data_IF_440993684715
#
_entry.id   IF_440993684715
#
_cell.length_a   1.000
_cell.length_b   1.000
_cell.length_c   1.000
_cell.angle_alpha   90.00
_cell.angle_beta   90.00
_cell.angle_gamma   90.00
#
_symmetry.space_group_name_H-M   'P 1'
#
loop_
_entity.id
_entity.type
_entity.pdbx_description
1 polymer ?
#
# COMPACT_ATOMS: atom_id res chain seq x y z
N UNK A 1 3.43 29.95 -60.73
CA UNK A 1 4.13 30.88 -58.95
C UNK A 1 2.93 30.74 -58.04
N UNK A 2 1.25 30.81 -58.60
CA UNK A 2 0.77 30.54 -57.42
C UNK A 2 0.68 28.82 -56.46
N UNK A 3 0.99 28.09 -57.07
CA UNK A 3 1.33 26.89 -56.25
C UNK A 3 2.32 26.79 -55.22
N UNK A 4 3.54 27.65 -55.16
CA UNK A 4 4.00 27.17 -53.89
C UNK A 4 3.83 28.97 -53.13
N UNK A 5 2.91 29.82 -53.22
CA UNK A 5 2.29 30.04 -52.25
C UNK A 5 0.79 29.67 -51.40
N UNK A 6 0.97 28.48 -52.03
CA UNK A 6 -0.32 27.45 -51.50
C UNK A 6 0.67 26.70 -50.53
N UNK A 7 1.63 25.98 -50.43
CA UNK A 7 2.37 25.56 -49.56
C UNK A 7 2.73 26.12 -48.60
N UNK A 8 3.24 27.18 -48.78
CA UNK A 8 3.74 28.06 -47.78
C UNK A 8 2.94 28.56 -46.71
N UNK A 9 1.33 28.98 -47.30
CA UNK A 9 0.12 28.84 -46.53
C UNK A 9 0.17 28.20 -45.71
N UNK A 10 -0.09 26.98 -46.32
CA UNK A 10 -0.34 25.55 -45.37
C UNK A 10 1.02 25.37 -44.27
N UNK A 11 2.12 25.25 -44.37
CA UNK A 11 3.20 25.47 -43.14
C UNK A 11 3.02 26.18 -42.49
N UNK A 12 2.72 27.55 -42.95
CA UNK A 12 2.61 28.34 -41.86
C UNK A 12 1.29 27.94 -41.18
N UNK A 13 0.19 27.71 -41.37
CA UNK A 13 -1.34 26.98 -41.02
C UNK A 13 -0.42 25.77 -39.83
N UNK A 14 0.12 25.18 -40.00
CA UNK A 14 0.87 24.08 -39.21
C UNK A 14 1.74 24.50 -38.27
N UNK A 15 2.23 25.05 -38.16
CA UNK A 15 3.00 26.08 -37.42
C UNK A 15 2.20 27.31 -36.32
N UNK A 16 1.03 27.23 -36.62
CA UNK A 16 -0.07 28.32 -35.98
C UNK A 16 -0.92 27.00 -35.22
N UNK A 17 -0.73 25.96 -34.99
CA UNK A 17 -1.49 25.21 -34.55
C UNK A 17 -0.97 25.05 -33.11
N UNK A 18 -1.57 25.88 -32.12
CA UNK A 18 -1.18 25.80 -30.91
C UNK A 18 -0.09 24.75 -30.08
N UNK A 19 1.03 25.40 -29.44
CA UNK A 19 1.20 24.93 -28.58
C UNK A 19 -0.47 25.22 -27.83
N UNK A 20 -0.68 24.07 -27.58
CA UNK A 20 -1.48 23.54 -26.70
C UNK A 20 -0.83 23.39 -24.65
N UNK A 21 -0.66 24.29 -24.55
CA UNK A 21 0.12 24.18 -22.87
C UNK A 21 -1.22 23.07 -22.21
N UNK A 22 -1.11 21.96 -22.27
CA UNK A 22 -1.88 20.92 -21.27
C UNK A 22 -2.37 21.49 -20.15
N UNK A 23 -3.21 22.17 -19.70
CA UNK A 23 -3.83 22.53 -17.94
C UNK A 23 -3.56 21.48 -17.75
N UNK A 24 -2.56 20.71 -16.41
CA UNK A 24 -3.15 20.04 -15.74
C UNK A 24 -4.75 20.02 -14.99
N UNK A 25 -4.72 18.81 -15.56
CA UNK A 25 -6.47 18.56 -15.21
C UNK A 25 -6.42 18.32 -13.62
N UNK A 26 -6.03 18.66 -12.64
CA UNK A 26 -5.70 17.97 -11.34
C UNK A 26 -5.15 18.97 -10.03
N UNK A 27 -5.70 20.55 -10.40
CA UNK A 27 -6.07 21.00 -9.21
C UNK A 27 -7.28 21.32 -8.89
N UNK A 28 -7.26 20.60 -8.00
CA UNK A 28 -8.11 20.74 -6.61
C UNK A 28 -8.67 22.62 -6.61
N UNK A 29 -9.23 23.06 -6.37
CA UNK A 29 -9.59 24.69 -5.48
C UNK A 29 -8.85 24.51 -4.29
N UNK A 30 -7.87 25.72 -4.22
CA UNK A 30 -7.22 25.61 -3.35
C UNK A 30 -7.57 26.17 -1.93
N UNK A 31 -7.40 25.64 -1.00
CA UNK A 31 -8.50 26.30 0.37
C UNK A 31 -7.35 26.97 1.21
N UNK A 32 -6.28 27.62 0.80
CA UNK A 32 -5.62 28.21 1.63
C UNK A 32 -4.46 29.33 0.92
N UNK A 33 -4.36 30.39 1.73
CA UNK A 33 -4.09 31.94 0.48
C UNK A 33 -2.62 31.77 0.47
N UNK A 34 -2.03 30.30 1.05
CA UNK A 34 -0.81 30.67 0.74
C UNK A 34 -0.59 28.03 0.30
N UNK A 35 0.67 27.98 -0.25
CA UNK A 35 1.07 26.88 -0.66
C UNK A 35 1.08 25.89 0.53
N UNK A 36 0.71 25.40 1.64
CA UNK A 36 0.70 24.74 2.24
C UNK A 36 1.67 23.22 1.16
N UNK A 37 2.79 23.18 1.49
CA UNK A 37 3.78 22.14 1.44
C UNK A 37 3.80 20.98 3.06
N UNK A 38 2.43 20.46 2.38
CA UNK A 38 2.41 19.37 3.56
C UNK A 38 3.79 18.69 3.02
N UNK A 39 4.27 17.81 4.25
CA UNK A 39 5.56 17.40 4.18
C UNK A 39 5.93 16.13 3.53
N UNK A 40 4.62 16.35 2.24
CA UNK A 40 5.20 14.92 1.26
C UNK A 40 6.35 15.22 0.45
N UNK A 41 7.21 16.04 0.49
CA UNK A 41 8.29 16.51 0.23
C UNK A 41 9.43 15.70 0.92
N UNK A 42 9.81 15.56 1.79
CA UNK A 42 10.61 14.81 2.52
C UNK A 42 10.83 13.78 1.69
N UNK A 43 11.91 13.39 1.30
CA UNK A 43 12.88 12.35 0.68
C UNK A 43 13.08 11.38 2.19
N UNK A 44 12.59 9.79 2.17
CA UNK A 44 13.39 8.93 3.20
C UNK A 44 14.40 8.97 2.92
N UNK A 45 15.73 9.01 4.08
CA UNK A 45 16.83 8.27 4.17
C UNK A 45 17.08 7.34 4.01
N UNK A 46 18.17 6.34 3.20
CA UNK A 46 17.90 5.37 3.29
C UNK A 46 18.40 4.75 4.87
N UNK A 47 18.06 3.40 5.16
CA UNK A 47 19.42 2.92 6.09
C UNK A 47 20.56 2.70 5.80
N UNK A 48 21.31 3.05 6.78
CA UNK A 48 23.02 2.54 6.54
C UNK A 48 23.12 1.36 6.29
N UNK A 49 24.56 1.49 5.03
CA UNK A 49 25.02 0.00 4.75
C UNK A 49 25.45 -0.88 6.32
N UNK A 50 25.10 -1.61 6.49
CA UNK A 50 25.44 -2.78 7.67
C UNK A 50 26.24 -4.10 6.71
N UNK A 51 27.59 -3.96 7.10
CA UNK A 51 28.39 -4.96 6.77
C UNK A 51 28.16 -6.35 7.71
N UNK A 52 27.86 -7.06 7.11
CA UNK A 52 28.07 -8.61 8.07
C UNK A 52 29.46 -8.93 9.10
N UNK A 53 30.42 -8.14 8.89
CA UNK A 53 31.26 -8.49 9.48
C UNK A 53 31.04 -7.85 11.05
N UNK A 54 30.40 -6.53 11.31
CA UNK A 54 30.52 -5.57 12.00
C UNK A 54 28.79 -6.26 12.79
N UNK A 55 28.30 -7.06 12.19
CA UNK A 55 26.89 -7.57 13.24
C UNK A 55 27.62 -8.38 14.14
N UNK A 56 27.62 -7.43 15.38
CA UNK A 56 28.11 -8.69 17.05
C UNK A 56 26.78 -9.12 17.31
N UNK A 57 25.92 -8.91 17.15
CA UNK A 57 25.08 -9.68 17.45
C UNK A 57 23.24 -9.10 16.93
N UNK A 58 23.01 -10.75 16.39
CA UNK A 58 21.26 -10.26 15.84
C UNK A 58 20.56 -11.44 15.99
N UNK A 59 18.96 -10.66 16.79
CA UNK A 59 17.75 -11.24 17.02
C UNK A 59 16.74 -11.03 16.63
N UNK A 60 16.09 -12.34 15.77
CA UNK A 60 14.48 -11.75 15.74
C UNK A 60 13.71 -11.56 16.78
N UNK A 61 12.58 -10.87 16.43
CA UNK A 61 11.99 -10.69 17.72
C UNK A 61 10.57 -10.30 17.01
N UNK A 62 9.31 -10.59 17.42
CA UNK A 62 7.85 -10.41 16.98
C UNK A 62 7.36 -9.67 17.64
N UNK A 63 6.94 -8.90 17.49
CA UNK A 63 6.32 -7.37 18.79
C UNK A 63 4.75 -7.09 18.10
N UNK A 64 3.64 -7.54 18.69
CA UNK A 64 2.43 -7.75 18.73
C UNK A 64 2.22 -5.71 19.20
N UNK A 65 1.45 -5.08 18.40
CA UNK A 65 0.99 -3.41 17.81
C UNK A 65 -0.65 -3.69 18.28
N UNK A 66 -1.40 -3.62 19.54
CA UNK A 66 -2.51 -3.86 19.31
C UNK A 66 -3.42 -2.21 19.37
N UNK A 67 -4.25 -2.35 18.44
CA UNK A 67 -4.72 -0.68 17.97
C UNK A 67 -5.34 -0.19 18.94
N UNK A 68 -6.15 -0.93 20.04
CA UNK A 68 -7.00 -0.65 21.06
C UNK A 68 -5.92 0.34 21.93
N UNK A 69 -4.99 0.16 22.23
CA UNK A 69 -4.01 0.89 22.76
C UNK A 69 -4.10 2.30 22.35
N UNK A 70 -4.09 3.46 23.34
CA UNK A 70 -4.31 5.02 22.89
C UNK A 70 -2.89 5.35 22.43
N UNK A 71 -1.88 5.16 22.05
CA UNK A 71 -0.55 5.18 21.30
C UNK A 71 -0.77 4.65 19.91
N UNK A 72 -1.49 3.72 19.59
CA UNK A 72 -1.46 3.04 18.46
C UNK A 72 -2.74 3.08 17.81
N UNK A 73 -4.27 4.29 18.38
CA UNK A 73 -5.04 4.56 17.66
C UNK A 73 -5.13 5.13 16.22
N UNK A 74 -3.94 5.90 15.59
CA UNK A 74 -3.98 6.33 14.70
C UNK A 74 -3.80 5.52 13.78
N UNK A 75 -3.18 3.76 13.54
CA UNK A 75 -3.66 3.19 12.77
C UNK A 75 -4.68 2.79 12.14
N UNK A 76 -6.07 3.23 12.64
CA UNK A 76 -6.99 2.71 12.73
C UNK A 76 -7.90 3.98 12.69
N UNK A 77 -7.55 5.14 11.69
CA UNK A 77 -8.16 6.38 11.68
C UNK A 77 -9.28 5.55 10.86
N UNK A 78 -10.55 6.07 10.82
CA UNK A 78 -11.83 5.81 10.12
C UNK A 78 -11.82 6.31 8.66
N UNK A 79 -11.33 7.40 8.47
CA UNK A 79 -11.39 7.52 6.35
C UNK A 79 -10.21 6.99 5.57
N UNK A 80 -9.22 6.33 6.91
CA UNK A 80 -8.08 5.83 5.96
C UNK A 80 -7.09 5.32 6.59
N UNK A 81 -7.45 3.67 7.14
CA UNK A 81 -7.14 2.76 8.18
C UNK A 81 -5.59 2.33 7.44
N UNK A 82 -4.87 1.77 8.42
CA UNK A 82 -3.23 1.31 7.74
C UNK A 82 -3.56 0.36 6.97
N UNK A 83 -4.38 -0.17 7.33
CA UNK A 83 -4.51 -1.77 6.39
C UNK A 83 -4.86 -0.95 4.88
N UNK A 84 -5.68 0.03 4.70
CA UNK A 84 -6.34 0.81 3.35
C UNK A 84 -5.00 0.77 2.64
N UNK A 85 -3.97 1.80 3.03
CA UNK A 85 -2.83 2.16 2.92
C UNK A 85 -1.84 0.85 2.21
N UNK A 86 -1.57 -0.25 2.96
CA UNK A 86 -0.83 -0.95 2.77
C UNK A 86 -1.45 -1.47 1.43
N UNK A 87 -2.91 -1.86 1.20
CA UNK A 87 -3.58 -2.05 0.51
C UNK A 87 -3.45 -1.71 -0.93
N UNK A 88 -3.47 -0.19 -0.88
CA UNK A 88 -3.19 0.81 -2.12
C UNK A 88 -1.38 0.93 -2.20
N UNK A 89 -1.16 0.50 -1.45
CA UNK A 89 0.76 0.39 -1.75
C UNK A 89 1.06 -0.64 -2.32
N UNK A 90 0.58 -2.18 -2.23
CA UNK A 90 0.92 -3.34 -2.73
C UNK A 90 0.08 -2.89 -4.36
N UNK A 91 -0.87 -2.49 -4.48
CA UNK A 91 -1.57 -2.48 -5.71
C UNK A 91 -1.04 -0.84 -6.86
N UNK A 92 -0.58 -0.03 -5.97
CA UNK A 92 0.08 1.09 -7.18
C UNK A 92 1.09 1.12 -6.89
N UNK A 93 1.51 0.93 -5.85
CA UNK A 93 3.79 0.94 -5.86
C UNK A 93 4.56 -0.08 -5.92
N UNK A 94 3.00 -1.46 -6.06
CA UNK A 94 4.08 -2.95 -6.27
C UNK A 94 5.16 -3.00 -5.37
N UNK A 95 4.42 -3.18 -4.12
CA UNK A 95 5.08 -3.41 -3.11
C UNK A 95 4.97 -5.08 -2.80
N UNK A 96 6.08 -5.94 -2.52
CA UNK A 96 6.08 -7.34 -2.58
C UNK A 96 5.18 -7.34 -1.57
N UNK A 97 3.62 -8.54 -1.20
CA UNK A 97 3.16 -8.89 -0.45
C UNK A 97 3.44 -10.76 -0.34
N UNK A 98 3.80 -10.83 0.86
CA UNK A 98 4.25 -12.65 1.28
C UNK A 98 2.75 -13.49 1.90
N UNK A 99 3.11 -14.71 1.83
CA UNK A 99 2.32 -15.74 2.74
C UNK A 99 2.94 -15.58 4.49
N UNK A 100 1.56 -15.80 4.52
CA UNK A 100 1.91 -15.61 6.36
C UNK A 100 2.15 -17.16 6.79
N UNK A 101 1.76 -18.10 5.79
CA UNK A 101 1.73 -19.44 6.56
C UNK A 101 3.77 -19.99 6.50
N UNK A 102 4.86 -18.99 6.27
CA UNK A 102 5.92 -18.85 7.20
C UNK A 102 6.52 -17.77 7.13
N UNK A 103 7.42 -17.77 8.26
CA UNK A 103 8.01 -16.58 8.70
C UNK A 103 9.66 -16.03 7.61
N UNK A 104 10.19 -16.90 7.10
CA UNK A 104 10.75 -16.43 5.95
C UNK A 104 10.60 -15.71 4.66
N UNK A 105 9.36 -15.07 4.12
CA UNK A 105 8.94 -14.66 3.18
C UNK A 105 9.30 -15.41 1.89
N UNK A 106 9.09 -16.96 2.06
CA UNK A 106 9.49 -17.65 0.92
C UNK A 106 8.66 -17.51 -0.53
N UNK A 107 7.08 -17.55 -0.40
CA UNK A 107 6.06 -17.35 -1.24
C UNK A 107 5.35 -15.74 -1.20
N UNK A 108 6.09 -15.12 -2.32
CA UNK A 108 5.20 -14.02 -2.94
C UNK A 108 3.64 -14.63 -3.69
N UNK A 109 2.91 -13.33 -2.91
CA UNK A 109 1.73 -14.04 -2.83
C UNK A 109 1.11 -12.10 -4.00
N UNK A 110 0.16 -12.27 -5.03
CA UNK A 110 -0.66 -11.55 -5.84
C UNK A 110 -1.37 -10.44 -5.05
N UNK A 111 -1.90 -9.23 -5.19
CA UNK A 111 -2.81 -8.25 -5.36
C UNK A 111 -4.37 -9.02 -4.85
N UNK A 112 -4.85 -10.04 -6.23
CA UNK A 112 -6.04 -10.64 -6.28
C UNK A 112 -5.94 -11.79 -4.96
N UNK A 113 -4.98 -12.34 -5.24
CA UNK A 113 -4.39 -13.72 -4.07
C UNK A 113 -4.68 -13.21 -2.67
N UNK A 114 -4.03 -12.11 -2.34
CA UNK A 114 -4.50 -11.28 -0.97
C UNK A 114 -5.87 -11.08 -0.57
N UNK A 115 -6.63 -10.49 -2.16
CA UNK A 115 -8.23 -9.88 -1.72
C UNK A 115 -8.63 -11.21 -1.46
N UNK A 116 -8.82 -12.59 -2.02
CA UNK A 116 -9.35 -13.70 -1.34
C UNK A 116 -8.92 -14.25 -0.02
N UNK A 117 -7.52 -14.21 0.06
CA UNK A 117 -7.34 -14.54 1.74
C UNK A 117 -7.87 -13.80 2.72
N UNK A 118 -8.15 -12.24 2.24
CA UNK A 118 -8.86 -11.62 3.65
C UNK A 118 -10.51 -11.61 3.46
N UNK A 119 -10.96 -11.88 1.51
CA UNK A 119 -12.53 -12.34 1.82
C UNK A 119 -12.74 -14.05 2.59
N UNK A 120 -13.57 -13.59 3.80
CA UNK A 120 -14.35 -15.00 4.35
C UNK A 120 -15.67 -15.50 3.15
N UNK A 121 -15.27 -16.07 2.58
CA UNK A 121 -16.39 -17.20 1.45
C UNK A 121 -17.07 -18.22 2.71
N UNK A 122 -17.94 -17.98 3.33
CA UNK A 122 -18.64 -18.77 3.75
C UNK A 122 -19.92 -19.09 3.42
N UNK A 123 -20.05 -20.66 3.28
CA UNK A 123 -21.15 -21.35 2.67
C UNK A 123 -21.94 -22.18 3.21
N UNK A 124 -23.17 -21.43 3.33
CA UNK A 124 -24.22 -21.99 3.96
C UNK A 124 -25.12 -22.92 3.51
N UNK A 125 -25.52 -24.21 4.31
CA UNK A 125 -26.57 -24.83 3.88
C UNK A 125 -27.96 -24.43 4.16
N UNK A 126 -28.61 -24.06 3.22
CA UNK A 126 -30.36 -23.70 3.67
C UNK A 126 -31.37 -24.68 3.38
N UNK A 127 -32.15 -25.23 4.05
CA UNK A 127 -33.23 -25.88 2.97
C UNK A 127 -33.91 -24.84 3.10
N UNK A 128 -34.91 -24.31 2.30
CA UNK A 128 -36.12 -24.12 1.19
C UNK A 128 -37.10 -24.55 1.20
N UNK A 129 -37.84 -23.79 2.26
CA UNK A 129 -39.13 -24.17 2.85
C UNK A 129 -40.23 -24.91 2.02
N UNK A 130 -40.04 -24.53 0.85
CA UNK A 130 -41.14 -24.91 -0.23
C UNK A 130 -40.49 -26.00 -1.04
N UNK A 131 -39.46 -26.32 -1.02
CA UNK A 131 -39.05 -27.07 -2.53
C UNK A 131 -38.55 -28.06 -1.57
N UNK A 132 -38.23 -28.26 -0.24
CA UNK A 132 -37.44 -29.66 0.19
C UNK A 132 -35.88 -30.16 -0.43
N UNK A 133 -35.12 -28.90 -1.41
CA UNK A 133 -33.76 -29.00 -1.87
C UNK A 133 -33.32 -27.90 -0.69
N UNK A 134 -32.07 -28.75 -0.84
CA UNK A 134 -30.75 -28.27 -0.27
C UNK A 134 -30.09 -27.22 -1.54
N UNK A 135 -30.41 -25.75 -1.08
CA UNK A 135 -30.08 -24.45 -1.61
C UNK A 135 -28.36 -24.53 -1.17
N UNK A 136 -27.57 -24.34 -1.72
CA UNK A 136 -26.18 -23.83 -1.38
C UNK A 136 -26.53 -22.39 -1.53
N UNK A 137 -26.38 -21.49 -0.64
CA UNK A 137 -26.15 -20.04 -0.34
C UNK A 137 -24.79 -20.06 0.03
N UNK A 138 -23.91 -19.45 -1.09
CA UNK A 138 -22.71 -18.69 -1.04
C UNK A 138 -22.71 -17.20 -0.33
N UNK A 139 -22.38 -16.80 0.52
CA UNK A 139 -22.21 -15.89 1.24
C UNK A 139 -20.96 -15.25 1.14
N UNK A 140 -20.55 -14.07 0.09
CA UNK A 140 -19.63 -13.66 -0.03
C UNK A 140 -19.02 -12.58 0.95
N UNK A 141 -18.55 -12.90 2.20
CA UNK A 141 -18.51 -11.50 3.28
C UNK A 141 -16.96 -10.37 2.70
N UNK A 142 -16.85 -8.95 2.07
CA UNK A 142 -16.82 -8.03 2.13
C UNK A 142 -15.86 -7.78 2.70
N UNK A 143 -14.38 -7.52 2.78
CA UNK A 143 -13.27 -7.48 3.54
C UNK A 143 -13.83 -5.74 4.39
N UNK A 144 -13.90 -5.52 5.42
CA UNK A 144 -13.56 -4.68 6.22
C UNK A 144 -12.78 -4.31 6.53
N UNK A 145 -11.89 -3.51 6.01
CA UNK A 145 -10.83 -3.04 7.17
C UNK A 145 -10.75 -2.43 8.60
N UNK A 146 -12.01 -2.03 9.03
CA UNK A 146 -11.68 -1.78 10.47
C UNK A 146 -11.89 -2.75 11.35
N UNK A 147 -12.01 -4.23 10.54
CA UNK A 147 -11.67 -5.01 11.51
C UNK A 147 -10.65 -5.39 11.90
N UNK A 148 -9.36 -5.21 11.56
CA UNK A 148 -7.99 -5.38 11.83
C UNK A 148 -7.53 -4.48 12.62
N UNK A 149 -7.30 -5.44 13.99
CA UNK A 149 -7.16 -4.75 15.56
C UNK A 149 -5.48 -4.90 15.86
N UNK A 150 -5.16 -5.90 15.60
CA UNK A 150 -3.73 -6.06 15.53
C UNK A 150 -3.05 -5.89 14.33
N UNK A 151 -1.62 -6.16 14.68
CA UNK A 151 -0.26 -6.00 13.66
C UNK A 151 0.76 -6.41 14.30
N UNK A 152 0.90 -7.73 14.01
CA UNK A 152 2.86 -8.43 14.23
C UNK A 152 3.60 -7.78 13.29
N UNK A 153 4.44 -7.51 14.50
CA UNK A 153 5.77 -6.34 13.07
C UNK A 153 6.74 -7.67 13.54
N UNK A 154 7.71 -8.43 12.60
CA UNK A 154 8.62 -9.06 12.87
C UNK A 154 10.18 -7.84 12.37
N UNK A 155 10.91 -7.81 13.42
CA UNK A 155 11.94 -7.08 13.69
C UNK A 155 12.90 -7.74 14.20
N UNK A 156 14.12 -7.29 13.58
CA UNK A 156 15.95 -8.17 13.82
C UNK A 156 16.30 -6.60 14.51
N UNK A 157 16.57 -6.86 15.73
CA UNK A 157 17.51 -6.48 16.18
C UNK A 157 18.69 -6.36 16.04
N UNK A 158 19.68 -5.57 16.17
CA UNK A 158 21.18 -5.66 15.81
C UNK A 158 21.72 -4.89 16.60
N UNK A 159 22.84 -5.28 17.03
CA UNK A 159 24.33 -4.52 18.08
C UNK A 159 25.38 -4.49 16.68
N UNK A 160 25.36 -3.23 16.54
CA UNK A 160 26.26 -2.59 15.76
C UNK A 160 27.98 -2.76 16.23
N UNK A 161 29.13 -3.19 15.76
CA UNK A 161 29.96 -3.13 16.34
C UNK A 161 30.86 -1.50 16.45
N UNK A 162 30.85 -0.91 14.94
CA UNK A 162 31.23 0.33 14.77
C UNK A 162 30.72 1.21 15.15
N UNK A 163 29.36 1.07 15.51
CA UNK A 163 28.50 2.52 16.50
C UNK A 163 28.70 1.93 17.61
N UNK A 164 28.76 0.95 18.04
CA UNK A 164 28.18 0.11 19.49
C UNK A 164 26.81 0.19 19.86
N UNK A 165 26.07 0.88 18.63
CA UNK A 165 24.69 1.44 18.88
C UNK A 165 23.68 -0.16 18.49
N UNK A 166 22.91 -0.51 19.68
CA UNK A 166 21.58 -1.10 18.98
C UNK A 166 20.26 -0.48 18.57
N UNK A 167 19.62 -0.94 17.42
CA UNK A 167 18.68 -0.81 16.80
C UNK A 167 17.63 -1.82 16.25
N UNK A 168 16.41 -1.68 16.60
CA UNK A 168 15.70 -2.55 15.29
C UNK A 168 15.34 -2.43 14.20
N UNK A 169 15.71 -3.29 13.11
CA UNK A 169 15.44 -2.97 11.74
C UNK A 169 13.65 -3.43 11.23
N UNK A 170 13.04 -3.37 11.03
CA UNK A 170 11.43 -4.09 10.60
C UNK A 170 11.93 -4.95 9.35
N UNK A 171 11.56 -5.89 9.56
CA UNK A 171 11.16 -6.68 8.07
C UNK A 171 10.19 -6.82 7.30
N UNK A 172 9.01 -7.06 8.34
CA UNK A 172 7.76 -7.15 7.74
C UNK A 172 7.04 -6.89 8.44
N UNK A 173 5.32 -6.39 8.48
CA UNK A 173 4.34 -5.88 8.72
C UNK A 173 3.16 -7.04 8.62
N UNK A 174 2.36 -7.86 9.89
CA UNK A 174 1.27 -8.58 9.41
C UNK A 174 0.11 -8.18 9.82
N UNK A 175 -0.79 -8.11 9.20
CA UNK A 175 -2.34 -7.67 9.95
C UNK A 175 -2.83 -8.90 10.32
N UNK A 176 -3.29 -8.68 11.37
CA UNK A 176 -4.33 -10.19 12.00
C UNK A 176 -5.46 -9.58 12.72
N UNK A 177 -6.56 -10.65 12.02
CA UNK A 177 -7.98 -10.53 12.23
C UNK A 177 -8.61 -10.30 13.85
#
# INVERSE_FOLDING_TARGET
MKFFQFIALFVVSLTWVGSAVAQPLNERPRNSPYEEKLEQERKIIPYDHLREIDVFWEKRIWRVVDTREKMNLPFVYPKRPLISILMDAIEKEGLPAYSANDDEFSKQITASEITSVLSSKDTMFTIDPLSGRDTMIISETVFNPLTVRKFRIQEVWIIDEETSTMYPRIMGIAPVR
#
